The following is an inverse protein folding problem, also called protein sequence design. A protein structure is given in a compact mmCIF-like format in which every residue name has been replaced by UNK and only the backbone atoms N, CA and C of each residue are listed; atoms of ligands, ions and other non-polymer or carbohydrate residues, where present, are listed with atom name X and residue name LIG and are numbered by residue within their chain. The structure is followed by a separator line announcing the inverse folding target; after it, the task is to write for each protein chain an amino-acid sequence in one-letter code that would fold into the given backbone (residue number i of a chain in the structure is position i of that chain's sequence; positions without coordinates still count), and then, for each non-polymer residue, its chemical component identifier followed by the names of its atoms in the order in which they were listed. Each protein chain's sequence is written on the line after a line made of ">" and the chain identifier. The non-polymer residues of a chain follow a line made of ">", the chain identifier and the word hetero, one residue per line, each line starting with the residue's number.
data_IF_853923194975
#
_entry.id   IF_853923194975
#
_cell.length_a   1.000
_cell.length_b   1.000
_cell.length_c   1.000
_cell.angle_alpha   90.00
_cell.angle_beta   90.00
_cell.angle_gamma   90.00
#
_symmetry.space_group_name_H-M   'P 1'
#
loop_
_entity.id
_entity.type
_entity.pdbx_description
1 polymer ?
#
# COMPACT_ATOMS: atom_id res chain seq x y z
N UNK A 1 17.76 4.08 -18.42
CA UNK A 1 17.65 3.08 -17.84
C UNK A 1 17.76 2.99 -16.42
N UNK A 2 18.84 3.44 -15.62
CA UNK A 2 19.02 3.90 -14.38
C UNK A 2 17.65 3.98 -13.55
N UNK A 3 16.96 5.22 -13.76
CA UNK A 3 15.85 6.37 -13.35
C UNK A 3 14.67 5.83 -13.34
N UNK A 4 14.11 4.55 -14.72
CA UNK A 4 12.86 3.58 -14.37
C UNK A 4 13.02 2.44 -13.56
N UNK A 5 14.63 1.82 -13.49
CA UNK A 5 14.58 0.87 -12.44
C UNK A 5 14.30 1.56 -10.94
N UNK A 6 14.52 2.64 -11.19
CA UNK A 6 14.29 3.74 -9.41
C UNK A 6 13.26 3.35 -8.97
N UNK A 7 12.24 4.33 -10.33
CA UNK A 7 10.69 4.74 -9.66
C UNK A 7 9.79 3.48 -9.60
N UNK A 8 10.42 1.93 -10.54
CA UNK A 8 9.33 1.08 -10.42
C UNK A 8 9.64 0.12 -9.03
N UNK A 9 11.04 0.65 -8.65
CA UNK A 9 11.57 0.16 -6.99
C UNK A 9 10.57 0.96 -6.14
N UNK A 10 10.45 2.06 -6.15
CA UNK A 10 9.37 2.90 -5.18
C UNK A 10 8.10 2.66 -5.18
N UNK A 11 7.87 2.00 -6.91
CA UNK A 11 6.32 2.04 -6.93
C UNK A 11 5.99 0.08 -5.80
N UNK A 12 6.81 -0.50 -6.38
CA UNK A 12 6.60 -1.79 -5.81
C UNK A 12 6.48 -1.89 -4.37
N UNK A 13 7.87 -1.31 -3.65
CA UNK A 13 7.77 -1.43 -2.55
C UNK A 13 6.79 -0.60 -1.54
N UNK A 14 6.01 0.20 -2.15
CA UNK A 14 5.14 1.57 -1.33
C UNK A 14 3.66 0.18 -1.36
N UNK A 15 3.23 -0.17 -2.76
CA UNK A 15 2.39 -1.23 -2.91
C UNK A 15 2.23 -2.35 -2.00
N UNK A 16 3.26 -2.88 -2.50
CA UNK A 16 3.75 -4.68 -1.34
C UNK A 16 3.71 -3.97 0.33
N UNK A 17 4.52 -2.91 0.96
CA UNK A 17 4.08 -2.54 2.30
C UNK A 17 2.63 -1.78 2.75
N UNK A 18 2.60 -1.22 1.58
CA UNK A 18 0.51 -0.55 2.12
C UNK A 18 -0.48 -1.53 1.71
N UNK A 19 -0.13 -2.93 1.43
CA UNK A 19 -1.03 -3.77 1.33
C UNK A 19 -0.72 -4.78 2.34
N UNK A 20 0.33 -5.11 2.49
CA UNK A 20 1.00 -5.59 3.90
C UNK A 20 -0.18 -5.34 5.21
N UNK A 21 0.39 -3.84 5.07
CA UNK A 21 -0.26 -2.98 6.43
C UNK A 21 -1.72 -3.57 6.55
N UNK A 22 -2.37 -2.90 5.66
CA UNK A 22 -3.60 -3.24 5.30
C UNK A 22 -4.17 -4.36 5.89
N UNK A 23 -3.24 -5.55 5.06
CA UNK A 23 -3.87 -6.94 5.31
C UNK A 23 -3.87 -7.47 6.87
N UNK A 24 -3.17 -6.79 7.53
CA UNK A 24 -2.53 -7.30 8.80
C UNK A 24 -3.72 -6.72 9.75
N UNK A 25 -4.11 -5.41 9.59
CA UNK A 25 -5.40 -4.60 10.18
C UNK A 25 -6.46 -5.51 10.28
N UNK A 26 -6.44 -6.08 8.73
CA UNK A 26 -8.27 -6.99 8.25
C UNK A 26 -7.98 -7.84 9.11
N UNK A 27 -7.00 -8.72 9.02
CA UNK A 27 -6.67 -10.14 9.38
C UNK A 27 -6.98 -9.97 11.51
N UNK A 28 -6.69 -8.66 12.03
CA UNK A 28 -6.82 -8.66 13.34
C UNK A 28 -8.10 -8.24 13.40
N UNK A 29 -8.95 -7.43 12.64
CA UNK A 29 -10.11 -7.45 12.98
C UNK A 29 -11.32 -8.45 12.80
N UNK A 30 -10.93 -9.43 12.33
CA UNK A 30 -11.89 -10.58 11.87
C UNK A 30 -11.90 -11.30 13.47
N UNK A 31 -13.02 -11.89 13.52
CA UNK A 31 -13.24 -12.57 14.93
C UNK A 31 -12.61 -14.06 14.92
N UNK A 32 -11.83 -14.31 15.82
CA UNK A 32 -11.41 -15.33 16.40
C UNK A 32 -11.95 -16.47 17.06
N UNK A 33 -12.10 -17.86 16.77
CA UNK A 33 -12.55 -18.40 17.44
C UNK A 33 -11.69 -19.23 18.79
N UNK A 34 -12.54 -19.18 19.73
CA UNK A 34 -11.20 -19.88 21.15
C UNK A 34 -12.89 -20.66 21.76
N UNK A 35 -11.84 -21.94 22.55
CA UNK A 35 -12.66 -22.83 23.11
C UNK A 35 -13.02 -22.90 24.50
N UNK A 36 -14.30 -22.38 24.36
CA UNK A 36 -15.00 -21.98 25.85
C UNK A 36 -15.67 -23.26 26.44
N UNK A 37 -14.75 -23.80 27.83
CA UNK A 37 -14.91 -25.25 28.57
C UNK A 37 -16.29 -24.71 29.54
N UNK A 38 -17.14 -23.55 29.81
CA UNK A 38 -18.30 -23.81 29.94
C UNK A 38 -19.52 -24.07 29.76
N UNK A 39 -19.01 -24.16 27.88
CA UNK A 39 -20.10 -24.35 27.24
C UNK A 39 -19.92 -25.81 26.58
N UNK A 40 -18.65 -26.00 26.80
CA UNK A 40 -18.35 -27.28 25.91
C UNK A 40 -17.75 -26.69 24.49
N UNK A 41 -18.20 -25.52 23.39
CA UNK A 41 -18.02 -25.23 22.27
C UNK A 41 -16.88 -24.05 22.02
N UNK A 42 -17.11 -24.08 20.92
CA UNK A 42 -16.23 -22.54 20.28
C UNK A 42 -17.18 -21.65 20.00
N UNK A 43 -16.61 -20.59 20.49
CA UNK A 43 -17.05 -19.06 20.50
C UNK A 43 -16.16 -18.26 19.74
N UNK A 44 -17.17 -17.52 18.95
CA UNK A 44 -16.37 -16.04 18.30
C UNK A 44 -15.89 -15.05 19.43
N UNK A 45 -14.55 -14.73 19.53
CA UNK A 45 -14.90 -13.39 20.26
C UNK A 45 -13.81 -12.14 19.30
N UNK A 46 -14.20 -11.34 19.71
CA UNK A 46 -13.58 -9.84 19.18
C UNK A 46 -12.62 -9.67 19.58
N UNK A 47 -11.30 -9.20 18.78
CA UNK A 47 -10.35 -9.25 19.44
C UNK A 47 -10.15 -7.24 20.16
N UNK A 48 -9.98 -7.02 20.93
CA UNK A 48 -9.73 -5.50 22.03
C UNK A 48 -9.30 -4.80 20.84
N UNK A 49 -10.00 -3.63 20.88
CA UNK A 49 -9.61 -2.49 19.82
C UNK A 49 -9.70 -2.57 17.90
N UNK A 50 -10.22 -3.95 17.64
CA UNK A 50 -9.95 -4.28 16.30
C UNK A 50 -10.52 -3.29 15.29
N UNK A 51 -11.38 -2.98 15.70
CA UNK A 51 -11.69 -1.36 14.92
C UNK A 51 -10.97 -0.40 14.58
N UNK A 52 -9.92 0.25 15.77
CA UNK A 52 -9.23 1.05 15.94
C UNK A 52 -7.63 0.64 15.52
N UNK A 53 -7.66 -0.53 15.11
CA UNK A 53 -6.68 -1.29 14.70
C UNK A 53 -6.33 -1.26 12.80
N UNK A 54 -7.75 -1.46 12.33
CA UNK A 54 -7.96 -1.65 11.52
C UNK A 54 -7.81 -0.26 10.63
N UNK A 55 -8.24 0.73 11.87
CA UNK A 55 -8.48 2.50 11.57
C UNK A 55 -6.76 2.81 11.31
N UNK A 56 -6.45 2.67 11.93
CA UNK A 56 -4.73 2.92 12.12
C UNK A 56 -4.00 2.39 10.56
N UNK A 57 -4.11 0.79 10.13
CA UNK A 57 -3.86 0.04 9.67
C UNK A 57 -4.22 0.85 7.98
N UNK A 58 -5.70 0.89 7.95
CA UNK A 58 -6.07 1.62 6.96
C UNK A 58 -4.89 3.40 6.73
N UNK A 59 -4.47 4.54 7.56
CA UNK A 59 -4.33 5.69 7.96
C UNK A 59 -2.84 5.64 7.34
N UNK A 60 -2.20 4.37 7.80
CA UNK A 60 -0.86 3.87 8.07
C UNK A 60 -0.27 3.65 6.35
N UNK A 61 -1.22 2.53 5.63
CA UNK A 61 -1.41 2.09 4.47
C UNK A 61 -1.33 3.65 3.19
N UNK A 62 -2.11 4.43 3.68
CA UNK A 62 -2.28 5.70 3.12
C UNK A 62 -1.08 6.45 2.83
N UNK A 63 -0.60 6.62 4.22
CA UNK A 63 1.06 7.43 4.15
C UNK A 63 2.00 6.54 3.44
N UNK A 64 1.78 5.47 3.59
CA UNK A 64 2.90 4.50 2.29
C UNK A 64 2.71 4.84 1.10
N UNK A 65 2.02 5.23 0.64
CA UNK A 65 1.40 5.16 -0.61
C UNK A 65 1.77 6.52 -1.24
N UNK A 66 1.53 7.65 -0.19
CA UNK A 66 1.29 8.93 -0.63
C UNK A 66 2.92 9.43 -0.09
N UNK A 67 3.65 8.95 0.42
CA UNK A 67 5.32 8.98 0.62
C UNK A 67 5.49 8.34 -0.70
N UNK A 68 5.35 7.12 -0.88
CA UNK A 68 6.02 6.85 -2.49
C UNK A 68 5.38 7.86 -3.25
N UNK A 69 4.46 8.20 -3.57
CA UNK A 69 3.69 9.47 -4.61
C UNK A 69 5.15 10.35 -4.49
N UNK A 70 5.75 10.64 -3.35
CA UNK A 70 6.25 12.32 -2.96
C UNK A 70 7.73 11.55 -3.45
N UNK A 71 7.99 10.33 -3.32
CA UNK A 71 9.43 10.19 -3.40
C UNK A 71 9.52 10.13 -5.13
N UNK A 72 8.35 9.67 -6.06
CA UNK A 72 8.63 9.46 -7.42
C UNK A 72 8.53 10.79 -8.20
N UNK A 73 7.94 11.80 -7.42
CA UNK A 73 7.78 13.38 -7.75
C UNK A 73 9.42 13.76 -7.88
N UNK A 74 10.17 13.60 -6.80
CA UNK A 74 11.07 13.73 -5.95
C UNK A 74 12.08 13.39 -7.25
N UNK A 75 12.01 12.14 -7.63
CA UNK A 75 12.93 11.76 -8.68
C UNK A 75 12.98 11.95 -9.75
N UNK A 76 11.82 12.47 -10.04
CA UNK A 76 11.27 12.64 -11.78
C UNK A 76 11.86 14.44 -11.42
N UNK A 77 11.76 15.04 -10.86
CA UNK A 77 12.24 16.30 -10.71
C UNK A 77 13.94 16.23 -10.97
N UNK A 78 14.34 15.28 -9.98
CA UNK A 78 15.94 15.31 -10.04
C UNK A 78 16.53 14.49 -11.08
N UNK A 79 15.54 14.27 -11.67
CA UNK A 79 16.22 13.20 -13.07
C UNK A 79 15.70 14.12 -14.97
N UNK A 80 15.34 14.82 -14.26
CA UNK A 80 14.97 15.91 -15.67
C UNK A 80 13.35 15.18 -16.22
N UNK A 81 12.35 15.99 -16.48
CA UNK A 81 10.83 15.71 -17.12
C UNK A 81 10.57 14.05 -17.21
N UNK A 82 9.51 13.47 -16.32
CA UNK A 82 9.29 12.19 -16.34
C UNK A 82 8.58 11.56 -17.72
N UNK A 83 9.36 10.82 -18.33
CA UNK A 83 8.51 10.05 -19.51
C UNK A 83 7.03 10.13 -19.67
N UNK A 84 6.56 10.71 -19.70
CA UNK A 84 4.84 10.58 -19.65
C UNK A 84 4.50 11.05 -20.71
N UNK A 85 5.10 11.61 -21.69
CA UNK A 85 4.39 11.69 -23.16
C UNK A 85 5.38 11.75 -24.37
N UNK A 86 5.87 10.40 -24.27
CA UNK A 86 6.20 10.32 -26.13
C UNK A 86 4.90 10.01 -26.77
N UNK A 87 4.14 10.70 -26.96
CA UNK A 87 2.59 11.07 -27.74
C UNK A 87 4.29 11.50 -29.07
N UNK A 88 3.58 10.22 -30.53
CA UNK A 88 5.21 10.35 -31.17
C UNK A 88 4.46 11.67 -32.07
N UNK A 89 5.54 12.82 -31.78
CA UNK A 89 5.78 13.74 -32.30
C UNK A 89 5.80 13.50 -33.70
N UNK A 90 4.42 14.01 -34.45
CA UNK A 90 3.94 14.09 -35.80
C UNK A 90 5.04 13.66 -36.65
N UNK A 91 5.56 12.70 -37.63
CA UNK A 91 6.28 12.52 -38.78
C UNK A 91 6.11 13.97 -38.98
N UNK A 92 6.99 14.65 -39.58
CA UNK A 92 7.08 16.12 -40.15
C UNK A 92 6.91 15.51 -41.51
N UNK A 93 5.73 16.12 -42.10
CA UNK A 93 4.97 15.92 -43.39
C UNK A 93 5.67 17.00 -44.17
N UNK A 94 6.96 17.37 -44.63
CA UNK A 94 6.88 18.60 -45.49
C UNK A 94 8.78 18.06 -45.95
#
# INVERSE_FOLDING_TARGET
>A
MRGHTGATLIVTAALILAMAIFCAGGFYFVEYQEWDAATASYVYRERPFSGAVLGVSVLTSAVVLYTGALMLLRAGRVHGRPVVDECPRSVDAR
#
